data_IF_315027899845
#
_entry.id   IF_315027899845
#
_cell.length_a   1.000
_cell.length_b   1.000
_cell.length_c   1.000
_cell.angle_alpha   90.00
_cell.angle_beta   90.00
_cell.angle_gamma   90.00
#
_symmetry.space_group_name_H-M   'P 1'
#
loop_
_entity.id
_entity.type
_entity.pdbx_description
1 polymer ?
#
# COMPACT_ATOMS: atom_id res chain seq x y z
N UNK A 1 -5.82 19.13 -5.61
CA UNK A 1 -6.29 17.73 -6.02
C UNK A 1 -5.08 16.87 -4.90
N UNK A 2 -4.95 16.42 -4.01
CA UNK A 2 -4.08 15.99 -3.04
C UNK A 2 -3.28 15.01 -4.34
N UNK A 3 -1.69 15.11 -4.67
CA UNK A 3 -0.78 15.00 -5.95
C UNK A 3 -0.75 13.26 -5.34
N UNK A 4 -1.10 12.12 -6.07
CA UNK A 4 -0.59 10.69 -5.47
C UNK A 4 -1.53 9.78 -6.17
N UNK A 5 -1.53 8.63 -5.59
CA UNK A 5 -2.26 7.46 -6.86
C UNK A 5 -3.15 7.13 -5.14
N UNK A 6 -4.77 7.37 -5.38
CA UNK A 6 -5.41 6.99 -4.46
C UNK A 6 -5.60 5.32 -4.43
N UNK A 7 -5.33 4.72 -3.45
CA UNK A 7 -5.16 3.61 -3.18
C UNK A 7 -6.44 3.04 -1.85
N UNK A 8 -7.51 2.55 -2.05
CA UNK A 8 -8.46 2.08 -1.09
C UNK A 8 -7.31 1.41 0.07
N UNK A 9 -7.50 1.91 1.50
CA UNK A 9 -7.09 1.87 2.72
C UNK A 9 -7.42 0.47 3.27
N UNK A 10 -8.64 -0.11 2.65
CA UNK A 10 -8.60 -1.19 2.89
C UNK A 10 -7.95 -2.87 2.38
N UNK A 11 -6.90 -1.98 1.32
CA UNK A 11 -6.14 -2.92 0.59
C UNK A 11 -4.58 -2.21 1.26
N UNK A 12 -4.57 -2.09 2.09
CA UNK A 12 -3.41 -1.37 2.57
C UNK A 12 -3.38 -2.08 4.66
N UNK A 13 -2.38 -2.87 4.11
CA UNK A 13 -2.10 -3.97 5.28
C UNK A 13 -0.57 -4.08 5.19
N UNK A 14 -0.74 -4.44 7.01
CA UNK A 14 0.58 -4.56 7.11
C UNK A 14 1.42 -5.83 7.60
N UNK A 15 1.98 -6.49 6.85
CA UNK A 15 2.98 -8.10 7.45
C UNK A 15 3.29 -8.40 8.80
N UNK A 16 2.89 -9.35 9.15
CA UNK A 16 4.09 -9.42 10.78
C UNK A 16 5.27 -9.57 10.80
N UNK A 17 5.84 -9.21 9.62
CA UNK A 17 7.50 -8.59 9.29
C UNK A 17 7.74 -7.20 10.04
N UNK A 18 6.45 -6.77 9.69
CA UNK A 18 6.07 -5.44 10.04
C UNK A 18 6.50 -4.37 8.77
N UNK A 19 6.50 -4.98 7.47
CA UNK A 19 6.33 -4.09 6.36
C UNK A 19 4.58 -3.97 5.96
N UNK A 20 4.88 -3.31 5.38
CA UNK A 20 3.44 -2.55 4.52
C UNK A 20 3.34 -2.50 3.13
N UNK A 21 1.96 -2.99 3.29
CA UNK A 21 1.93 -3.69 1.41
C UNK A 21 0.68 -3.11 1.05
N UNK A 22 0.49 -3.05 -0.21
CA UNK A 22 -1.12 -3.10 -0.47
C UNK A 22 -1.28 -4.75 -1.15
N UNK A 23 -2.49 -5.44 -0.66
CA UNK A 23 -3.03 -6.33 -1.41
C UNK A 23 -4.12 -5.89 -2.74
N UNK A 24 -3.16 -6.67 -3.44
CA UNK A 24 -4.23 -6.38 -4.92
C UNK A 24 -5.16 -7.41 -5.25
N UNK A 25 -5.36 -8.38 -4.63
CA UNK A 25 -5.62 -9.96 -4.10
C UNK A 25 -4.62 -10.66 -4.98
N UNK A 26 -5.13 -12.04 -5.41
CA UNK A 26 -4.23 -13.15 -6.14
C UNK A 26 -3.22 -13.64 -5.59
N UNK A 27 -2.92 -12.85 -4.14
CA UNK A 27 -1.72 -13.23 -3.72
C UNK A 27 -0.39 -12.11 -3.96
N UNK A 28 -0.93 -11.25 -4.78
CA UNK A 28 -0.15 -10.22 -5.39
C UNK A 28 -0.24 -9.11 -3.79
N UNK A 29 1.25 -9.19 -3.48
CA UNK A 29 0.85 -7.95 -2.81
C UNK A 29 2.09 -6.72 -3.19
N UNK A 30 1.92 -5.67 -2.83
CA UNK A 30 3.02 -4.39 -3.40
C UNK A 30 3.54 -3.97 -2.01
N UNK A 31 5.11 -3.91 -2.02
CA UNK A 31 5.67 -2.99 -0.80
C UNK A 31 5.48 -1.54 -1.25
N UNK A 32 5.21 -0.95 -0.23
CA UNK A 32 4.78 0.57 -0.08
C UNK A 32 6.24 1.33 -0.20
N UNK A 33 7.00 0.74 -0.04
CA UNK A 33 8.51 1.92 0.86
C UNK A 33 9.15 1.32 -0.71
N UNK A 34 9.57 -0.01 -1.15
CA UNK A 34 10.19 0.05 -2.48
C UNK A 34 9.51 0.17 -3.74
N UNK A 35 7.96 -0.03 -3.55
CA UNK A 35 6.84 -0.59 -4.76
C UNK A 35 7.04 -1.45 -5.84
N UNK A 36 8.19 -3.03 -4.74
CA UNK A 36 7.80 -4.04 -5.75
C UNK A 36 6.53 -5.00 -5.57
N UNK A 37 6.56 -5.88 -6.22
CA UNK A 37 5.75 -7.02 -6.27
C UNK A 37 5.88 -7.98 -5.76
N UNK A 38 5.30 -8.43 -4.74
CA UNK A 38 5.82 -9.64 -3.85
C UNK A 38 4.47 -10.87 -3.65
N UNK A 39 5.27 -12.07 -3.81
CA UNK A 39 4.01 -13.13 -3.62
C UNK A 39 3.99 -13.40 -2.09
N UNK A 40 3.07 -12.57 -1.09
CA UNK A 40 2.73 -13.10 -0.24
C UNK A 40 1.59 -13.70 0.32
N UNK A 41 1.73 -14.11 1.30
CA UNK A 41 0.05 -15.16 2.02
C UNK A 41 -0.89 -14.22 2.64
N UNK A 42 -1.94 -13.59 2.92
CA UNK A 42 -3.05 -13.35 3.30
C UNK A 42 -2.51 -13.84 4.84
N UNK A 43 -2.10 -14.50 5.13
CA UNK A 43 -1.94 -15.54 5.97
C UNK A 43 -0.72 -14.86 7.43
N UNK A 44 0.39 -14.06 6.37
CA UNK A 44 1.28 -13.06 6.55
C UNK A 44 0.89 -11.47 6.93
N UNK A 45 -0.51 -11.36 6.35
CA UNK A 45 -1.11 -10.10 7.41
C UNK A 45 -1.57 -9.88 8.59
N UNK A 46 -0.74 -9.27 9.49
CA UNK A 46 -1.13 -9.24 10.65
C UNK A 46 -2.33 -8.53 10.90
N UNK A 47 -2.03 -7.17 10.33
CA UNK A 47 -3.62 -6.39 9.90
C UNK A 47 -3.64 -5.13 8.99
N UNK A 48 -4.88 -4.66 9.21
CA UNK A 48 -5.06 -3.57 8.17
C UNK A 48 -4.27 -1.97 8.83
N UNK A 49 -3.87 -1.08 8.34
CA UNK A 49 -3.50 0.07 8.84
C UNK A 49 -4.14 0.85 9.59
N UNK A 50 -3.75 1.04 10.78
CA UNK A 50 -4.54 2.16 11.87
C UNK A 50 -4.01 3.96 11.30
N UNK A 51 -4.87 4.13 11.83
CA UNK A 51 -4.97 6.07 11.93
C UNK A 51 -3.06 6.33 11.93
N UNK A 52 -2.44 5.56 13.23
CA UNK A 52 -1.45 6.04 13.26
C UNK A 52 0.33 5.50 12.57
N UNK A 53 -0.45 4.38 12.19
CA UNK A 53 0.56 3.80 10.76
C UNK A 53 0.79 5.04 9.71
N UNK A 54 -1.03 5.22 9.49
CA UNK A 54 -0.46 6.06 8.61
C UNK A 54 -0.37 7.31 8.59
N UNK A 55 -0.06 7.91 9.94
CA UNK A 55 -0.16 9.18 10.38
C UNK A 55 1.52 8.87 10.16
N UNK A 56 2.21 8.29 10.49
CA UNK A 56 3.82 7.72 10.20
C UNK A 56 4.03 7.81 9.02
N UNK A 57 3.29 7.00 8.28
CA UNK A 57 3.67 7.47 6.75
C UNK A 57 3.88 8.59 6.31
N UNK A 58 2.77 9.51 6.75
CA UNK A 58 2.65 10.99 6.04
C UNK A 58 3.87 11.05 6.49
N UNK A 59 4.52 11.02 7.76
CA UNK A 59 5.79 11.85 8.52
C UNK A 59 6.75 11.58 7.77
N UNK A 60 7.11 9.99 7.08
CA UNK A 60 7.99 9.80 6.57
C UNK A 60 8.04 9.90 4.80
N UNK A 61 7.02 10.91 3.96
CA UNK A 61 6.66 11.24 2.85
C UNK A 61 6.79 10.32 2.29
N UNK A 62 6.03 8.90 2.18
CA UNK A 62 5.40 8.09 1.41
C UNK A 62 3.40 8.40 1.01
N UNK A 63 3.40 8.81 1.98
CA UNK A 63 1.51 9.35 2.13
C UNK A 63 1.85 10.60 2.20
N UNK A 64 1.12 11.19 1.38
CA UNK A 64 0.66 12.66 0.89
C UNK A 64 -0.61 13.06 1.92
N UNK A 65 -1.62 12.03 1.80
CA UNK A 65 -2.39 12.32 2.78
C UNK A 65 -3.78 10.85 3.01
N UNK A 66 -4.61 10.87 4.06
CA UNK A 66 -5.44 9.98 3.85
C UNK A 66 -6.69 10.61 4.26
N UNK A 67 -7.92 8.94 4.52
CA UNK A 67 -9.09 9.53 4.76
C UNK A 67 -9.89 7.79 5.39
N UNK A 68 -11.05 7.99 5.35
CA UNK A 68 -11.38 6.87 6.49
C UNK A 68 -11.17 5.58 5.32
N UNK A 69 -11.96 6.08 3.80
CA UNK A 69 -11.53 4.86 2.64
C UNK A 69 -10.45 4.50 1.73
N UNK A 70 -9.67 6.02 1.72
CA UNK A 70 -8.57 6.32 0.58
C UNK A 70 -7.07 6.92 1.48
N UNK A 71 -5.95 6.09 0.82
CA UNK A 71 -4.77 6.47 0.92
C UNK A 71 -4.27 6.62 -0.23
N UNK A 72 -3.51 8.47 -0.02
CA UNK A 72 -3.04 8.71 -1.15
C UNK A 72 -1.53 8.80 -1.07
N UNK A 73 -0.84 7.52 -2.01
CA UNK A 73 0.47 7.39 -2.01
C UNK A 73 1.62 8.49 -3.02
N UNK A 74 2.49 9.02 -2.63
CA UNK A 74 3.29 9.74 -3.42
C UNK A 74 3.58 9.31 -4.62
N UNK A 75 4.59 8.11 -4.85
CA UNK A 75 4.95 7.52 -5.65
C UNK A 75 4.60 5.77 -5.46
N UNK A 76 3.88 5.27 -5.44
CA UNK A 76 3.59 4.14 -6.01
C UNK A 76 3.86 3.88 -7.16
N UNK A 77 4.95 2.82 -7.85
CA UNK A 77 5.43 2.02 -8.94
C UNK A 77 4.14 1.91 -9.74
N UNK A 78 3.21 2.36 -11.04
CA UNK A 78 2.88 1.40 -11.76
C UNK A 78 2.77 0.36 -12.07
N UNK A 79 1.48 -0.46 -11.56
CA UNK A 79 1.34 -1.86 -11.49
C UNK A 79 1.75 -2.36 -13.04
N UNK A 80 2.70 -3.20 -13.22
CA UNK A 80 2.67 -3.76 -14.21
C UNK A 80 1.86 -4.26 -15.17
N UNK A 81 1.28 -3.34 -15.90
CA UNK A 81 0.53 -3.35 -17.32
C UNK A 81 1.10 -4.77 -18.03
N UNK A 82 0.71 -5.48 -17.70
CA UNK A 82 1.19 -6.95 -18.85
C UNK A 82 0.86 -5.95 -20.21
N UNK A 83 1.67 -5.35 -20.81
CA UNK A 83 1.66 -5.51 -22.16
C UNK A 83 1.29 -6.73 -22.83
N UNK A 84 -0.05 -6.65 -22.85
CA UNK A 84 -0.88 -7.83 -24.36
C UNK A 84 -0.26 -7.61 -25.32
N UNK A 85 0.46 -7.95 -26.26
CA UNK A 85 0.82 -7.70 -27.51
C UNK A 85 -0.32 -8.21 -28.27
#
# INVERSE_FOLDING_TARGET
>A
MPAGTPVNRQWVVKLKDGTIVIDWGDALFQDVHSGDFISANEKEVSHHLENDELDLLIRIGKVTAFNAHTVWFNRLPERPQSTME
#
